data_IF_015861325553
#
_entry.id   IF_015861325553
#
_cell.length_a   1.000
_cell.length_b   1.000
_cell.length_c   1.000
_cell.angle_alpha   90.00
_cell.angle_beta   90.00
_cell.angle_gamma   90.00
#
_symmetry.space_group_name_H-M   'P 1'
#
loop_
_entity.id
_entity.type
_entity.pdbx_description
1 polymer ?
#
# COMPACT_ATOMS: atom_id res chain seq x y z
N UNK A 1 -16.70 7.64 -7.30
CA UNK A 1 -15.88 8.36 -6.33
C UNK A 1 -17.29 9.69 -6.57
N UNK A 2 -17.92 10.16 -5.59
CA UNK A 2 -18.88 10.95 -5.85
C UNK A 2 -18.11 12.55 -5.59
N UNK A 3 -17.93 13.14 -6.34
CA UNK A 3 -17.71 14.62 -6.69
C UNK A 3 -18.56 15.72 -6.42
N UNK A 4 -17.53 16.87 -5.58
CA UNK A 4 -18.32 17.67 -5.67
C UNK A 4 -18.23 18.79 -7.19
N UNK A 5 -19.42 18.80 -8.00
CA UNK A 5 -19.23 19.38 -9.22
C UNK A 5 -20.00 21.38 -9.34
N UNK A 6 -20.66 21.20 -8.89
CA UNK A 6 -20.93 22.75 -8.21
C UNK A 6 -21.17 23.26 -6.63
N UNK A 7 -21.01 24.50 -6.29
CA UNK A 7 -21.39 25.26 -5.11
C UNK A 7 -22.16 26.41 -4.91
N UNK A 8 -22.93 26.91 -4.34
CA UNK A 8 -23.28 27.72 -3.86
C UNK A 8 -23.14 28.64 -2.40
N UNK A 9 -22.29 29.04 -2.22
CA UNK A 9 -22.23 29.82 -0.90
C UNK A 9 -23.32 31.09 -0.48
N UNK A 10 -24.80 30.73 0.42
CA UNK A 10 -25.66 31.58 0.62
C UNK A 10 -25.46 32.41 1.93
N UNK A 11 -25.92 33.60 2.14
CA UNK A 11 -25.61 34.72 2.74
C UNK A 11 -25.91 34.60 4.75
N UNK A 12 -26.13 33.40 4.98
CA UNK A 12 -26.33 33.10 6.12
C UNK A 12 -24.85 32.14 6.72
N UNK A 13 -23.53 32.01 5.54
CA UNK A 13 -22.64 30.80 5.83
C UNK A 13 -22.82 29.45 5.64
N UNK A 14 -23.79 29.10 5.15
CA UNK A 14 -24.23 27.81 4.92
C UNK A 14 -23.86 27.25 2.92
N UNK A 15 -23.51 26.09 2.83
CA UNK A 15 -22.79 26.29 1.49
C UNK A 15 -23.92 25.16 0.75
N UNK A 16 -24.87 24.93 -0.21
CA UNK A 16 -25.11 24.32 -1.10
C UNK A 16 -24.29 23.27 -2.22
N UNK A 17 -24.26 22.35 -2.11
CA UNK A 17 -23.55 20.95 -3.56
C UNK A 17 -23.87 20.41 -4.03
N UNK A 18 -23.45 20.77 -5.35
CA UNK A 18 -24.39 19.77 -6.34
C UNK A 18 -23.31 18.46 -6.10
N UNK A 19 -23.78 17.24 -5.67
CA UNK A 19 -22.62 16.43 -5.94
C UNK A 19 -23.04 15.02 -7.30
N UNK A 20 -22.06 14.83 -8.20
CA UNK A 20 -22.21 14.25 -9.21
C UNK A 20 -21.78 12.54 -9.05
N UNK A 21 -21.95 11.76 -9.43
CA UNK A 21 -22.03 9.94 -9.00
C UNK A 21 -22.14 9.90 -7.30
N UNK A 22 -22.91 10.22 -7.05
CA UNK A 22 -23.59 9.42 -5.62
C UNK A 22 -24.23 8.67 -6.07
N UNK A 23 -24.29 7.69 -5.65
CA UNK A 23 -25.34 6.39 -5.76
C UNK A 23 -25.97 6.35 -4.37
N UNK A 24 -27.40 6.10 -4.79
CA UNK A 24 -28.99 6.32 -4.00
C UNK A 24 -29.48 4.88 -3.95
N UNK A 25 -29.93 4.43 -3.24
CA UNK A 25 -30.73 3.06 -3.31
C UNK A 25 -32.40 3.52 -3.40
N UNK A 26 -32.95 2.33 -3.61
CA UNK A 26 -34.00 2.51 -3.90
C UNK A 26 -35.26 3.42 -3.22
N UNK A 27 -34.94 2.79 -1.72
CA UNK A 27 -35.44 3.89 -0.62
C UNK A 27 -35.19 5.13 -0.81
N UNK A 28 -33.96 5.86 -0.61
CA UNK A 28 -33.43 6.69 -0.79
C UNK A 28 -34.06 7.78 -2.03
N UNK A 29 -33.89 6.96 -3.17
CA UNK A 29 -34.73 7.48 -4.27
C UNK A 29 -36.47 7.80 -4.41
N UNK A 30 -36.80 6.79 -4.10
CA UNK A 30 -38.30 6.86 -3.63
C UNK A 30 -38.76 8.02 -2.54
N UNK A 31 -37.61 8.38 -1.31
CA UNK A 31 -37.96 9.39 -0.71
C UNK A 31 -38.41 10.63 -1.88
N UNK A 32 -36.83 10.62 -2.44
CA UNK A 32 -36.83 12.49 -2.97
C UNK A 32 -37.57 12.33 -3.93
N UNK A 33 -38.26 10.91 -4.90
CA UNK A 33 -39.06 11.45 -5.83
C UNK A 33 -40.68 11.60 -4.88
N UNK A 34 -40.79 11.45 -3.69
CA UNK A 34 -42.24 12.05 -3.31
C UNK A 34 -42.05 13.02 -2.78
N UNK A 35 -40.81 14.11 -2.94
CA UNK A 35 -40.54 15.22 -2.31
C UNK A 35 -40.15 14.97 -0.87
N UNK A 36 -39.92 14.09 -0.40
CA UNK A 36 -39.35 14.07 1.21
C UNK A 36 -37.39 14.25 1.03
N UNK A 37 -36.88 15.08 2.32
CA UNK A 37 -35.35 15.38 2.14
C UNK A 37 -35.17 14.02 3.10
N UNK A 38 -34.02 14.00 2.57
CA UNK A 38 -33.26 13.01 3.17
C UNK A 38 -31.78 13.42 3.55
N UNK A 39 -31.80 12.89 5.13
CA UNK A 39 -30.50 13.49 5.58
C UNK A 39 -29.58 12.57 5.25
N UNK A 40 -27.88 13.70 4.84
CA UNK A 40 -26.82 12.39 4.88
C UNK A 40 -25.92 13.65 5.29
N UNK A 41 -24.49 12.27 6.18
CA UNK A 41 -23.81 12.68 6.14
C UNK A 41 -22.50 13.19 5.22
N UNK A 42 -21.69 14.27 5.17
CA UNK A 42 -20.96 14.35 3.85
C UNK A 42 -19.81 14.79 4.35
N UNK A 43 -18.86 13.49 4.14
CA UNK A 43 -17.26 13.28 4.83
C UNK A 43 -16.63 13.69 3.21
N UNK A 44 -15.89 15.03 3.31
CA UNK A 44 -15.28 15.66 2.07
C UNK A 44 -14.10 15.55 2.53
N UNK A 45 -13.01 14.25 1.49
CA UNK A 45 -11.55 14.03 1.32
C UNK A 45 -10.51 15.36 1.27
N UNK A 46 -10.06 15.31 1.92
CA UNK A 46 -8.89 16.41 2.01
C UNK A 46 -7.83 15.21 1.04
N UNK A 47 -7.46 15.71 -0.24
CA UNK A 47 -6.50 15.68 -0.69
C UNK A 47 -5.37 15.94 -0.48
N UNK A 48 -5.23 16.55 0.61
CA UNK A 48 -3.18 16.76 1.60
C UNK A 48 -3.22 15.60 2.29
N UNK A 49 -4.36 15.23 2.99
CA UNK A 49 -4.28 14.12 4.44
C UNK A 49 -4.50 12.93 3.76
N UNK A 50 -3.67 12.02 5.09
CA UNK A 50 -4.43 11.07 4.80
C UNK A 50 -5.42 10.08 4.34
N UNK A 51 -5.67 9.26 3.78
CA UNK A 51 -6.73 9.14 2.91
C UNK A 51 -7.41 7.69 4.36
N UNK A 52 -8.66 6.92 4.20
CA UNK A 52 -9.22 6.22 5.22
C UNK A 52 -8.46 4.76 4.68
N UNK A 53 -7.90 4.36 3.38
CA UNK A 53 -7.47 3.32 3.02
C UNK A 53 -5.45 3.47 3.67
N UNK A 54 -5.24 4.57 3.51
CA UNK A 54 -3.98 4.43 4.51
C UNK A 54 -4.19 4.28 5.74
N UNK A 55 -4.95 5.23 6.29
CA UNK A 55 -5.31 4.81 8.02
C UNK A 55 -5.85 2.90 8.21
N UNK A 56 -6.67 2.56 7.37
CA UNK A 56 -6.88 1.29 7.80
C UNK A 56 -5.20 0.12 7.71
N UNK A 57 -4.80 0.59 6.72
CA UNK A 57 -3.42 -0.43 6.41
C UNK A 57 -2.49 -0.02 7.88
N UNK A 58 -2.59 1.13 8.30
CA UNK A 58 -1.54 1.19 9.34
C UNK A 58 -2.65 0.50 10.63
N UNK A 59 -3.88 0.67 10.88
CA UNK A 59 -4.21 -0.28 11.77
C UNK A 59 -4.35 -1.59 11.77
N UNK A 60 -4.25 -2.31 10.47
CA UNK A 60 -4.25 -3.48 10.26
C UNK A 60 -3.24 -4.02 9.99
N UNK A 61 -1.50 -3.59 9.54
CA UNK A 61 -0.39 -4.16 10.19
C UNK A 61 -0.34 -3.58 11.95
N UNK A 62 -0.42 -2.97 12.28
CA UNK A 62 -0.48 -3.04 13.94
C UNK A 62 -1.38 -4.13 14.54
N UNK A 63 -2.61 -4.12 14.26
CA UNK A 63 -3.16 -5.75 14.62
C UNK A 63 -2.41 -7.02 14.60
N UNK A 64 -1.99 -7.27 13.21
CA UNK A 64 -1.17 -8.34 13.11
C UNK A 64 0.22 -8.33 14.27
N UNK A 65 0.60 -7.26 14.33
CA UNK A 65 1.95 -7.31 15.21
C UNK A 65 1.25 -7.55 16.86
N UNK A 66 -0.09 -7.44 17.34
CA UNK A 66 -0.42 -7.44 18.32
C UNK A 66 -1.11 -8.72 18.58
N UNK A 67 -1.75 -9.03 17.37
CA UNK A 67 -2.25 -11.08 17.33
C UNK A 67 -0.86 -11.86 17.54
N UNK A 68 0.59 -11.69 17.02
CA UNK A 68 1.78 -12.46 16.81
C UNK A 68 2.24 -12.07 18.24
N UNK A 69 2.98 -10.87 18.82
CA UNK A 69 3.59 -10.49 19.60
C UNK A 69 3.11 -10.11 21.16
N UNK A 70 1.66 -9.83 21.29
CA UNK A 70 1.18 -9.38 22.39
C UNK A 70 1.31 -8.27 22.82
N UNK A 71 2.36 -7.15 21.80
CA UNK A 71 2.13 -5.70 22.40
C UNK A 71 0.96 -4.84 21.68
N UNK A 72 0.78 -4.01 22.84
CA UNK A 72 -0.69 -3.28 22.27
C UNK A 72 -0.64 -2.61 20.76
N UNK A 73 -1.43 -2.64 20.20
CA UNK A 73 -1.76 -2.12 18.99
C UNK A 73 -1.46 -0.53 18.72
N UNK A 74 -1.77 0.12 20.02
CA UNK A 74 -1.91 1.21 20.41
C UNK A 74 -0.26 2.00 20.64
N UNK A 75 0.32 0.99 21.49
CA UNK A 75 1.34 1.09 21.91
C UNK A 75 2.55 1.27 20.09
N UNK A 76 2.19 0.11 19.45
CA UNK A 76 2.88 -0.15 18.47
C UNK A 76 2.57 1.04 17.13
N UNK A 77 1.33 1.90 17.13
CA UNK A 77 1.49 2.53 16.28
C UNK A 77 1.83 3.79 16.51
N UNK A 78 1.54 4.47 18.14
CA UNK A 78 2.69 5.21 18.58
C UNK A 78 4.10 4.95 18.11
N UNK A 79 4.31 4.06 18.20
CA UNK A 79 6.20 3.89 18.60
C UNK A 79 6.59 4.16 17.07
N UNK A 80 5.42 3.92 16.13
CA UNK A 80 5.84 3.34 14.66
C UNK A 80 5.52 5.34 14.06
N UNK A 81 4.56 6.11 14.77
CA UNK A 81 4.71 7.64 14.40
C UNK A 81 5.59 8.23 15.26
N UNK A 82 6.00 8.15 15.55
CA UNK A 82 7.11 8.61 16.73
C UNK A 82 8.62 8.59 15.97
N UNK A 83 8.60 7.17 15.34
CA UNK A 83 10.24 6.68 15.23
C UNK A 83 10.30 7.54 13.15
N UNK A 84 9.11 7.86 12.54
CA UNK A 84 8.98 8.60 11.56
C UNK A 84 9.32 10.14 11.73
N UNK A 85 8.57 10.57 12.91
CA UNK A 85 8.76 11.69 12.99
C UNK A 85 10.17 12.45 13.57
N UNK A 86 11.13 11.12 13.88
CA UNK A 86 12.18 11.35 14.15
C UNK A 86 13.19 11.01 13.31
N UNK A 87 12.90 10.18 12.41
CA UNK A 87 13.56 9.90 10.96
C UNK A 87 13.46 11.13 10.05
N UNK A 88 12.30 11.88 10.07
CA UNK A 88 12.53 12.23 9.03
C UNK A 88 12.30 14.27 9.63
N UNK A 89 12.49 14.24 10.94
CA UNK A 89 13.27 15.19 11.62
C UNK A 89 11.76 16.62 11.39
N UNK A 90 10.71 15.79 11.34
CA UNK A 90 8.75 16.73 11.67
C UNK A 90 9.62 17.33 13.03
N UNK A 91 8.96 18.65 13.15
CA UNK A 91 8.76 19.82 14.00
C UNK A 91 7.59 18.91 14.87
N UNK A 92 6.93 18.36 14.47
CA UNK A 92 5.69 17.92 15.16
C UNK A 92 5.29 16.12 14.76
N UNK A 93 5.33 15.75 16.31
CA UNK A 93 4.29 14.32 16.35
C UNK A 93 3.65 13.98 15.18
N UNK A 94 3.73 13.00 14.42
CA UNK A 94 2.49 12.45 13.28
C UNK A 94 1.44 12.43 14.26
N UNK A 95 0.50 12.91 13.49
CA UNK A 95 -0.83 12.46 14.25
C UNK A 95 -1.79 11.97 12.85
N UNK A 96 -2.52 10.55 13.41
CA UNK A 96 -3.41 10.45 11.87
C UNK A 96 -4.31 10.70 11.65
N UNK A 97 -4.97 11.90 12.51
CA UNK A 97 -5.96 13.20 12.20
C UNK A 97 -6.04 13.91 11.64
N UNK A 98 -4.66 13.93 10.89
CA UNK A 98 -4.79 15.40 9.96
C UNK A 98 -3.38 15.14 9.63
N UNK A 99 -2.48 14.36 9.52
CA UNK A 99 -1.07 13.80 8.92
C UNK A 99 -1.31 13.80 7.07
N UNK A 100 -0.18 13.81 6.43
CA UNK A 100 0.02 14.05 5.03
C UNK A 100 -0.33 13.13 5.08
N UNK A 101 -0.81 12.54 3.35
CA UNK A 101 -0.35 11.21 2.37
C UNK A 101 1.12 10.75 2.27
N UNK A 102 2.00 12.06 2.41
CA UNK A 102 3.12 11.32 2.32
C UNK A 102 3.89 10.77 3.82
N UNK A 103 3.75 11.74 5.16
CA UNK A 103 3.91 10.66 6.35
C UNK A 103 3.10 9.39 6.71
N UNK A 104 1.52 9.32 6.25
CA UNK A 104 0.99 7.99 6.38
C UNK A 104 1.81 7.00 5.63
N UNK A 105 2.36 7.55 4.68
CA UNK A 105 2.73 6.28 3.68
C UNK A 105 4.12 5.74 4.60
N UNK A 106 5.06 6.84 4.64
CA UNK A 106 6.30 6.27 5.63
C UNK A 106 6.41 5.55 7.10
N UNK A 107 4.83 6.02 7.61
CA UNK A 107 4.33 5.08 8.67
C UNK A 107 4.26 3.82 7.91
N UNK A 108 3.43 3.65 7.10
CA UNK A 108 3.06 1.97 6.73
C UNK A 108 4.52 1.67 5.99
N UNK A 109 5.25 2.24 5.29
CA UNK A 109 6.75 1.95 5.25
C UNK A 109 7.98 1.17 6.17
N UNK A 110 7.94 2.21 7.47
CA UNK A 110 8.32 1.49 8.32
C UNK A 110 7.85 -0.06 8.89
N UNK A 111 6.23 0.25 9.77
CA UNK A 111 5.65 -0.74 9.39
C UNK A 111 5.34 -2.37 9.10
N UNK A 112 6.23 -1.83 7.73
CA UNK A 112 6.16 -2.94 6.86
C UNK A 112 7.73 -3.71 7.04
N UNK A 113 8.49 -2.51 7.03
CA UNK A 113 9.83 -3.24 7.43
C UNK A 113 10.30 -3.78 8.60
N UNK A 114 9.44 -3.11 9.59
CA UNK A 114 9.63 -4.04 11.07
C UNK A 114 8.81 -5.43 10.99
N UNK A 115 7.79 -5.49 10.46
CA UNK A 115 6.88 -6.58 10.15
C UNK A 115 8.00 -7.69 9.45
N UNK A 116 8.79 -7.19 8.34
CA UNK A 116 9.08 -8.95 7.60
C UNK A 116 10.57 -9.09 8.44
N UNK A 117 11.24 -8.08 9.03
CA UNK A 117 12.42 -8.06 9.78
C UNK A 117 12.57 -9.11 11.05
N UNK A 118 10.80 -8.80 11.46
CA UNK A 118 10.90 -10.10 13.05
C UNK A 118 9.75 -10.80 12.50
N UNK A 119 9.61 -11.56 11.39
CA UNK A 119 9.18 -12.47 10.75
C UNK A 119 7.47 -12.38 11.18
N UNK A 120 7.07 -11.60 11.24
CA UNK A 120 5.43 -10.96 11.82
C UNK A 120 4.68 -11.58 10.84
N UNK A 121 3.64 -12.80 11.13
CA UNK A 121 2.84 -12.96 9.70
C UNK A 121 1.28 -12.24 9.63
N UNK A 122 1.04 -12.21 8.32
CA UNK A 122 0.31 -11.00 7.95
C UNK A 122 -1.16 -11.41 7.97
N UNK A 123 -2.16 -11.49 8.62
CA UNK A 123 -3.77 -11.90 8.00
C UNK A 123 -3.74 -12.24 6.69
N UNK A 124 -4.86 -13.03 6.24
CA UNK A 124 -5.33 -12.73 5.39
C UNK A 124 -6.16 -11.72 4.46
N UNK A 125 -6.80 -10.68 5.46
CA UNK A 125 -7.02 -9.44 5.62
C UNK A 125 -6.30 -8.44 4.82
N UNK A 126 -5.47 -8.51 5.82
CA UNK A 126 -4.08 -7.45 5.41
C UNK A 126 -3.53 -7.66 4.49
N UNK A 127 -3.23 -8.70 4.07
CA UNK A 127 -2.50 -9.31 3.22
C UNK A 127 -3.34 -8.66 1.97
N UNK A 128 -4.67 -9.31 1.80
CA UNK A 128 -5.87 -8.84 0.54
C UNK A 128 -5.67 -7.27 0.76
N UNK A 129 -5.36 -6.20 1.77
CA UNK A 129 -5.48 -4.98 1.91
C UNK A 129 -4.22 -4.51 1.24
N UNK A 130 -3.21 -5.36 1.14
CA UNK A 130 -2.01 -4.92 0.54
C UNK A 130 -1.74 -5.37 -0.81
N UNK A 131 -2.54 -6.00 -1.09
CA UNK A 131 -2.63 -6.33 -2.72
C UNK A 131 -2.44 -5.44 -3.43
N UNK A 132 -1.15 -5.28 -4.57
CA UNK A 132 -0.91 -4.30 -5.28
C UNK A 132 -0.12 -3.08 -4.38
N UNK A 133 -0.10 -2.38 -3.29
CA UNK A 133 0.41 -2.01 -2.86
C UNK A 133 2.00 -1.86 -2.87
N UNK A 134 1.81 -0.76 -3.57
CA UNK A 134 4.24 -0.53 -4.05
C UNK A 134 4.60 -0.63 -2.83
N UNK A 135 4.47 -0.16 -1.58
CA UNK A 135 5.47 -0.31 -0.53
C UNK A 135 5.48 -1.42 -0.08
N UNK A 136 4.07 -2.47 -0.12
CA UNK A 136 3.90 -3.72 0.28
C UNK A 136 5.04 -4.67 -0.66
N UNK A 137 4.96 -4.80 -1.74
CA UNK A 137 5.63 -5.23 -2.84
C UNK A 137 7.11 -5.02 -2.81
N UNK A 138 7.27 -3.49 -2.71
CA UNK A 138 8.92 -2.98 -2.52
C UNK A 138 9.37 -3.98 -1.39
N UNK A 139 8.73 -3.76 -0.31
CA UNK A 139 9.40 -4.21 1.21
C UNK A 139 9.70 -5.80 1.12
N UNK A 140 8.21 -6.23 0.58
CA UNK A 140 8.52 -7.93 0.51
C UNK A 140 9.94 -7.94 -0.18
N UNK A 141 9.54 -7.32 -1.60
CA UNK A 141 11.02 -7.71 -2.34
C UNK A 141 12.44 -7.25 -2.05
N UNK A 142 12.08 -6.42 -0.64
CA UNK A 142 13.66 -5.90 -0.12
C UNK A 142 13.99 -7.03 1.05
N UNK A 143 13.02 -7.45 1.47
CA UNK A 143 13.16 -8.52 2.40
C UNK A 143 13.06 -9.62 2.35
N UNK A 144 13.02 -10.36 0.40
CA UNK A 144 13.19 -11.54 0.37
C UNK A 144 12.14 -12.21 0.77
N UNK A 145 10.60 -11.30 1.02
CA UNK A 145 9.83 -12.39 1.30
C UNK A 145 8.38 -12.50 -0.36
N UNK A 146 8.46 -13.99 -0.92
CA UNK A 146 7.19 -13.77 -1.62
C UNK A 146 6.47 -13.58 -1.71
N UNK A 147 5.98 -12.44 -2.75
CA UNK A 147 4.63 -11.47 -2.89
C UNK A 147 3.60 -11.85 -3.23
N UNK A 148 3.44 -13.28 -3.83
CA UNK A 148 2.32 -14.29 -3.78
C UNK A 148 2.26 -14.55 -2.48
N UNK A 149 2.93 -15.68 -2.14
CA UNK A 149 2.56 -16.10 -0.87
C UNK A 149 3.32 -16.18 0.39
N UNK A 150 4.54 -14.72 0.87
CA UNK A 150 5.01 -14.60 2.13
C UNK A 150 6.18 -15.55 2.62
N UNK A 151 6.32 -16.45 1.73
CA UNK A 151 7.00 -17.45 2.03
C UNK A 151 8.69 -16.67 2.03
N UNK A 152 9.51 -16.68 3.03
CA UNK A 152 11.08 -15.80 3.19
C UNK A 152 11.78 -16.81 2.05
N UNK A 153 12.81 -16.19 1.92
CA UNK A 153 14.60 -16.65 0.94
C UNK A 153 13.47 -16.69 0.08
N UNK A 154 13.13 -15.47 -0.61
CA UNK A 154 12.64 -15.37 -1.96
C UNK A 154 13.81 -14.99 -3.22
N UNK A 155 14.02 -15.25 -3.92
CA UNK A 155 14.90 -14.64 -5.18
C UNK A 155 13.99 -13.75 -5.74
N UNK A 156 14.87 -12.60 -6.22
CA UNK A 156 14.69 -11.49 -6.97
C UNK A 156 14.30 -11.90 -8.28
N UNK A 157 13.09 -12.28 -9.16
CA UNK A 157 12.83 -12.19 -10.23
C UNK A 157 12.76 -11.21 -11.19
N UNK A 158 13.30 -11.42 -12.20
CA UNK A 158 13.39 -9.88 -13.30
C UNK A 158 11.62 -10.22 -14.15
N UNK A 159 11.29 -9.37 -14.45
CA UNK A 159 10.44 -8.68 -15.35
C UNK A 159 10.84 -8.72 -16.79
N UNK A 160 12.04 -8.61 -17.08
CA UNK A 160 12.81 -9.00 -18.56
C UNK A 160 13.73 -9.00 -18.45
N UNK A 161 13.98 -10.32 -19.39
CA UNK A 161 14.86 -11.04 -19.64
C UNK A 161 16.21 -10.98 -19.43
N UNK A 162 17.08 -11.27 -18.89
CA UNK A 162 18.47 -10.70 -18.51
C UNK A 162 19.06 -11.76 -19.65
N UNK A 163 19.81 -11.38 -20.49
CA UNK A 163 20.09 -12.43 -21.41
C UNK A 163 21.36 -13.26 -21.23
N UNK A 164 21.29 -14.19 -21.78
CA UNK A 164 22.40 -15.57 -21.75
C UNK A 164 24.11 -14.76 -22.31
N UNK A 165 24.77 -14.86 -21.07
CA UNK A 165 26.14 -14.02 -21.43
C UNK A 165 26.18 -12.57 -20.43
N UNK A 166 25.32 -12.25 -19.69
CA UNK A 166 25.37 -11.18 -18.99
C UNK A 166 25.57 -11.41 -17.23
N UNK A 167 26.91 -11.25 -16.83
CA UNK A 167 27.40 -11.46 -15.21
C UNK A 167 26.20 -10.53 -14.52
N UNK A 168 25.44 -11.24 -13.70
CA UNK A 168 23.98 -10.47 -13.10
C UNK A 168 24.68 -9.60 -11.91
N UNK A 169 26.05 -10.13 -11.67
CA UNK A 169 26.42 -9.44 -10.05
C UNK A 169 27.58 -8.12 -10.60
N UNK A 170 28.00 -8.19 -12.12
CA UNK A 170 28.67 -6.88 -12.73
C UNK A 170 27.37 -6.03 -13.62
N UNK A 171 26.72 -6.04 -14.23
CA UNK A 171 25.63 -5.40 -14.50
C UNK A 171 24.90 -4.60 -13.98
N UNK A 172 23.93 -3.27 -14.57
CA UNK A 172 23.69 -2.66 -13.83
C UNK A 172 22.25 -2.70 -13.96
N UNK A 173 21.31 -2.59 -13.16
CA UNK A 173 19.85 -3.55 -13.71
C UNK A 173 19.00 -2.17 -13.36
N UNK A 174 19.02 -0.76 -13.41
CA UNK A 174 17.74 0.57 -13.05
C UNK A 174 17.39 0.01 -14.39
N UNK A 175 17.37 -0.46 -15.51
CA UNK A 175 16.78 -0.95 -16.61
C UNK A 175 15.44 -1.83 -16.65
N UNK A 176 15.87 -2.61 -15.31
CA UNK A 176 14.99 -3.64 -14.85
C UNK A 176 13.87 -3.42 -13.75
N UNK A 177 13.08 -4.13 -13.97
CA UNK A 177 11.74 -4.37 -12.93
C UNK A 177 12.21 -5.78 -11.86
N UNK A 178 12.05 -5.99 -10.84
CA UNK A 178 11.98 -6.66 -10.18
C UNK A 178 10.99 -7.49 -9.43
N UNK A 179 10.87 -8.53 -8.79
CA UNK A 179 9.98 -8.90 -7.66
C UNK A 179 11.04 -9.82 -6.81
N UNK A 180 10.06 -10.00 -5.34
CA UNK A 180 10.54 -11.24 -4.51
C UNK A 180 9.58 -12.45 -4.82
N UNK A 181 9.91 -13.39 -5.36
CA UNK A 181 9.75 -14.87 -5.47
C UNK A 181 9.77 -16.14 -5.04
N UNK A 182 9.27 -16.38 -4.23
CA UNK A 182 9.92 -17.95 -3.53
C UNK A 182 10.13 -19.34 -5.00
N UNK A 183 11.26 -19.89 -4.70
CA UNK A 183 11.53 -21.15 -5.70
C UNK A 183 10.36 -21.37 -6.29
N UNK A 184 9.08 -21.43 -5.69
CA UNK A 184 7.99 -22.41 -6.73
C UNK A 184 7.61 -21.20 -7.60
N UNK A 185 7.00 -19.88 -6.81
CA UNK A 185 6.58 -19.52 -8.36
C UNK A 185 7.74 -18.56 -8.82
N UNK A 186 9.07 -18.31 -8.91
CA UNK A 186 9.78 -18.14 -9.32
C UNK A 186 10.27 -19.01 -10.70
N UNK A 187 9.87 -20.17 -10.63
CA UNK A 187 10.10 -21.24 -11.10
C UNK A 187 8.57 -21.31 -12.19
N UNK A 188 7.71 -21.29 -11.40
CA UNK A 188 6.69 -21.11 -11.95
C UNK A 188 6.45 -19.99 -13.62
N UNK A 189 6.60 -18.53 -12.78
CA UNK A 189 7.20 -17.48 -13.83
C UNK A 189 7.74 -18.11 -14.88
N UNK A 190 9.35 -18.90 -14.75
CA UNK A 190 9.69 -19.26 -15.93
C UNK A 190 9.37 -20.21 -16.78
N UNK A 191 8.47 -21.31 -16.33
CA UNK A 191 7.61 -22.21 -17.32
C UNK A 191 6.60 -21.61 -17.95
N UNK A 192 5.82 -20.51 -17.10
CA UNK A 192 4.64 -20.41 -18.03
C UNK A 192 4.71 -18.86 -18.25
N UNK A 193 5.89 -18.41 -18.30
CA UNK A 193 6.46 -16.74 -19.07
C UNK A 193 5.78 -15.62 -18.48
N UNK A 194 6.44 -14.70 -17.96
CA UNK A 194 6.12 -13.62 -17.36
C UNK A 194 4.50 -12.92 -17.32
N UNK A 195 3.97 -12.59 -18.93
CA UNK A 195 2.35 -12.22 -19.21
C UNK A 195 1.42 -13.08 -18.33
N UNK A 196 1.87 -14.81 -18.69
CA UNK A 196 0.68 -15.72 -18.58
C UNK A 196 0.82 -15.51 -16.76
N UNK A 197 1.85 -14.88 -16.06
CA UNK A 197 1.97 -15.05 -14.66
C UNK A 197 1.34 -14.27 -13.99
N UNK A 198 1.83 -13.23 -14.89
CA UNK A 198 0.98 -11.59 -14.73
C UNK A 198 -0.57 -11.92 -14.73
N UNK A 199 -1.27 -12.34 -15.45
CA UNK A 199 -2.38 -12.62 -15.68
C UNK A 199 -2.90 -13.82 -14.45
N UNK A 200 -2.21 -14.64 -14.15
CA UNK A 200 -2.54 -15.81 -12.92
C UNK A 200 -2.59 -14.59 -11.58
N UNK A 201 -1.77 -14.02 -11.31
CA UNK A 201 -1.47 -13.34 -10.21
C UNK A 201 -1.69 -11.84 -10.28
N UNK A 202 -2.47 -11.65 -11.17
CA UNK A 202 -3.13 -9.88 -11.27
C UNK A 202 -1.39 -8.62 -11.40
N UNK A 203 -0.44 -9.38 -11.70
CA UNK A 203 0.42 -8.38 -11.07
C UNK A 203 0.91 -7.48 -12.28
N UNK A 204 0.30 -7.25 -13.21
CA UNK A 204 0.65 -6.16 -14.49
C UNK A 204 1.17 -5.07 -14.20
N UNK A 205 0.57 -4.20 -12.99
CA UNK A 205 1.34 -2.68 -12.83
C UNK A 205 1.98 -3.01 -11.50
N UNK A 206 2.73 -4.39 -10.64
CA UNK A 206 3.18 -4.86 -9.58
C UNK A 206 4.77 -4.56 -10.02
N UNK A 207 5.09 -4.65 -10.61
CA UNK A 207 6.73 -4.92 -10.85
C UNK A 207 7.81 -3.79 -10.46
N UNK A 208 8.37 -4.09 -9.45
CA UNK A 208 8.92 -2.37 -8.79
C UNK A 208 10.61 -2.42 -9.64
N UNK A 209 10.64 -1.16 -10.55
CA UNK A 209 11.60 -0.66 -11.14
C UNK A 209 12.99 -0.61 -10.11
N UNK A 210 14.17 -0.79 -10.52
CA UNK A 210 15.47 -1.17 -9.56
C UNK A 210 15.71 0.00 -9.46
N UNK A 211 15.87 0.61 -7.96
CA UNK A 211 16.68 1.23 -7.26
C UNK A 211 18.06 1.17 -6.91
N UNK A 212 18.85 2.14 -6.61
CA UNK A 212 20.04 2.32 -5.65
C UNK A 212 20.17 0.51 -4.63
N UNK A 213 19.37 0.61 -3.74
CA UNK A 213 19.07 -0.46 -3.11
C UNK A 213 19.10 -1.98 -3.55
N UNK A 214 17.76 -1.74 -4.71
CA UNK A 214 17.63 -3.26 -5.45
C UNK A 214 19.02 -3.85 -6.27
N UNK A 215 19.51 -2.55 -6.96
CA UNK A 215 20.19 -2.93 -7.35
C UNK A 215 22.10 -3.65 -6.87
N UNK A 216 22.22 -3.19 -5.69
CA UNK A 216 23.11 -3.75 -4.91
C UNK A 216 22.82 -4.80 -4.72
N UNK A 217 21.72 -5.21 -4.28
CA UNK A 217 21.28 -6.64 -3.72
C UNK A 217 21.35 -7.51 -4.86
N UNK A 218 20.92 -7.26 -6.23
CA UNK A 218 20.88 -7.77 -7.69
C UNK A 218 22.30 -8.31 -7.80
N UNK A 219 23.16 -7.32 -7.59
CA UNK A 219 24.60 -7.48 -7.40
C UNK A 219 25.40 -8.20 -6.33
N UNK A 220 24.60 -9.15 -5.67
CA UNK A 220 24.87 -10.17 -4.65
C UNK A 220 25.39 -9.41 -3.27
N UNK A 221 25.10 -7.84 -3.24
CA UNK A 221 25.33 -7.62 -1.79
C UNK A 221 24.20 -7.33 -0.95
N UNK A 222 24.13 -6.87 0.25
CA UNK A 222 23.45 -6.83 0.94
C UNK A 222 22.39 -5.35 0.75
#
# INVERSE_FOLDING_TARGET
MAQIKNYITQDDGTTTVVIEGAELGDKETLLLDNGYEVECDLRIEDPFKITDKQRRKIFALCNDIESHTGQPRDYMRYLFQEYVTVLYGYEKSISLSDCTRMQANQIIEVTLDWIFHNDIPLSYKTSDLLKQDKSFLYWSTVNRNCVICGKPHADLAHYEAVGRGMNRNKMNHYDKHVLALCREHHNQQHAIGVKSFDDKYHLHDSWIKVDERLNKMLKGGE
#
